data_IF_786678801978
#
_entry.id   IF_786678801978
#
_cell.length_a   1.000
_cell.length_b   1.000
_cell.length_c   1.000
_cell.angle_alpha   90.00
_cell.angle_beta   90.00
_cell.angle_gamma   90.00
#
_symmetry.space_group_name_H-M   'P 1'
#
loop_
_entity.id
_entity.type
_entity.pdbx_description
1 polymer ?
#
# COMPACT_ATOMS: atom_id res chain seq x y z
N UNK A 1 -61.82 4.59 -65.38
CA UNK A 1 -63.02 5.11 -64.24
C UNK A 1 -62.45 6.10 -63.17
N UNK A 2 -62.20 7.26 -63.67
CA UNK A 2 -61.96 8.64 -63.32
C UNK A 2 -62.79 8.37 -61.92
N UNK A 3 -62.70 9.58 -61.00
CA UNK A 3 -63.54 9.98 -60.22
C UNK A 3 -62.78 11.53 -59.69
N UNK A 4 -63.35 12.29 -59.87
CA UNK A 4 -63.34 13.96 -59.15
C UNK A 4 -64.85 13.94 -58.55
N UNK A 5 -64.39 15.42 -57.89
CA UNK A 5 -64.86 15.94 -56.81
C UNK A 5 -64.52 15.83 -55.64
N UNK A 6 -63.89 16.72 -54.81
CA UNK A 6 -63.88 18.17 -54.58
C UNK A 6 -64.71 18.69 -53.66
N UNK A 7 -63.95 19.70 -52.94
CA UNK A 7 -64.48 20.63 -51.45
C UNK A 7 -63.04 20.76 -50.49
N UNK A 8 -63.05 22.08 -49.54
CA UNK A 8 -63.25 23.27 -49.73
C UNK A 8 -62.64 24.12 -48.92
N UNK A 9 -61.66 25.55 -49.40
CA UNK A 9 -60.87 26.03 -48.62
C UNK A 9 -61.87 26.31 -47.17
N UNK A 10 -60.42 26.10 -46.29
CA UNK A 10 -60.62 27.00 -44.89
C UNK A 10 -59.10 27.38 -44.64
N UNK A 11 -59.10 28.13 -44.79
CA UNK A 11 -57.39 29.34 -44.13
C UNK A 11 -57.52 28.97 -42.61
N UNK A 12 -56.04 28.73 -41.92
CA UNK A 12 -55.88 29.71 -40.93
C UNK A 12 -54.02 30.04 -40.87
N UNK A 13 -53.92 30.96 -40.71
CA UNK A 13 -52.67 32.12 -40.71
C UNK A 13 -51.56 31.06 -39.56
N UNK A 14 -50.27 30.75 -39.53
CA UNK A 14 -49.36 31.82 -38.02
C UNK A 14 -47.92 31.91 -39.01
N UNK A 15 -47.79 33.47 -39.14
CA UNK A 15 -46.74 33.83 -39.23
C UNK A 15 -45.65 33.10 -37.79
N UNK A 16 -44.60 33.50 -38.15
CA UNK A 16 -43.53 33.46 -37.42
C UNK A 16 -41.83 33.49 -37.99
N UNK A 17 -41.61 34.49 -38.43
CA UNK A 17 -39.78 34.03 -38.62
C UNK A 17 -39.05 34.03 -37.55
N UNK A 18 -38.43 32.82 -37.87
CA UNK A 18 -37.28 31.92 -36.92
C UNK A 18 -35.94 32.55 -37.07
N UNK A 19 -35.84 33.82 -36.28
CA UNK A 19 -34.54 34.38 -35.79
C UNK A 19 -33.38 33.41 -35.88
N UNK A 20 -32.20 32.98 -36.00
CA UNK A 20 -31.08 32.12 -35.91
C UNK A 20 -29.89 33.12 -35.08
N UNK A 21 -29.92 32.81 -33.77
CA UNK A 21 -29.64 33.62 -33.03
C UNK A 21 -28.11 32.08 -32.65
N UNK A 22 -26.98 32.59 -32.90
CA UNK A 22 -25.75 31.75 -32.62
C UNK A 22 -25.42 31.58 -30.80
N UNK A 23 -25.82 30.93 -30.16
CA UNK A 23 -25.57 30.38 -29.21
C UNK A 23 -24.17 29.74 -28.82
N UNK A 24 -23.26 30.79 -28.27
CA UNK A 24 -21.99 30.51 -27.73
C UNK A 24 -22.03 29.66 -26.81
N UNK A 25 -21.85 28.33 -26.64
CA UNK A 25 -21.69 27.43 -25.69
C UNK A 25 -20.75 27.96 -24.70
N UNK A 26 -21.33 27.94 -23.39
CA UNK A 26 -20.41 28.03 -22.22
C UNK A 26 -19.88 26.90 -22.40
N UNK A 27 -18.40 26.49 -22.38
CA UNK A 27 -17.59 25.94 -21.30
C UNK A 27 -18.43 24.94 -20.60
N UNK A 28 -18.71 23.69 -20.05
CA UNK A 28 -18.88 23.23 -18.87
C UNK A 28 -17.81 23.37 -18.06
N UNK A 29 -18.15 23.73 -16.94
CA UNK A 29 -17.74 23.47 -15.37
C UNK A 29 -17.11 22.13 -15.43
N UNK A 30 -15.89 22.38 -14.98
CA UNK A 30 -15.56 20.97 -14.31
C UNK A 30 -16.24 20.12 -12.85
N UNK A 31 -17.33 19.96 -13.45
CA UNK A 31 -18.20 19.01 -12.29
C UNK A 31 -16.82 18.18 -11.24
N UNK A 32 -16.51 17.83 -10.06
CA UNK A 32 -15.53 16.68 -9.63
C UNK A 32 -15.85 15.62 -10.02
N UNK A 33 -15.77 14.87 -11.26
CA UNK A 33 -15.94 13.65 -11.64
C UNK A 33 -15.59 12.71 -10.50
N UNK A 34 -16.31 11.90 -10.82
CA UNK A 34 -15.85 10.57 -10.05
C UNK A 34 -14.47 10.31 -10.67
N UNK A 35 -13.38 10.19 -10.25
CA UNK A 35 -12.01 9.54 -10.23
C UNK A 35 -12.64 7.90 -10.13
N UNK A 36 -13.01 7.45 -11.33
CA UNK A 36 -12.73 5.89 -11.05
C UNK A 36 -11.10 5.62 -10.46
N UNK A 37 -11.39 5.10 -8.80
CA UNK A 37 -9.51 4.73 -8.80
C UNK A 37 -9.17 4.10 -9.05
N UNK A 38 -8.05 3.94 -9.97
CA UNK A 38 -6.87 3.34 -10.32
C UNK A 38 -6.94 2.32 -9.41
N UNK A 39 -6.58 0.47 -9.38
CA UNK A 39 -6.48 -0.30 -8.96
C UNK A 39 -6.41 -0.39 -7.61
N UNK A 40 -6.71 0.35 -6.23
CA UNK A 40 -5.84 0.33 -4.83
C UNK A 40 -5.09 -1.05 -5.30
N UNK A 41 -3.65 -0.69 -5.16
CA UNK A 41 -2.85 -1.87 -4.91
C UNK A 41 -2.85 -2.10 -3.64
N UNK A 42 -3.40 -3.69 -3.50
CA UNK A 42 -3.42 -4.17 -2.08
C UNK A 42 -2.57 -4.10 -1.38
N UNK A 43 -1.28 -4.04 -1.48
CA UNK A 43 0.02 -3.82 -0.37
C UNK A 43 -0.48 -2.32 -0.11
N UNK A 44 -0.28 -2.24 1.17
CA UNK A 44 0.21 -1.25 1.96
C UNK A 44 1.47 -0.47 1.17
N UNK A 45 1.70 1.37 1.42
CA UNK A 45 2.86 2.05 1.36
C UNK A 45 2.76 2.73 2.02
N UNK A 46 3.78 3.09 3.60
CA UNK A 46 3.56 4.12 4.42
C UNK A 46 4.98 5.00 4.08
N UNK A 47 4.88 6.38 4.54
CA UNK A 47 5.78 6.96 3.98
C UNK A 47 7.16 6.32 4.90
N UNK A 48 8.48 7.00 4.59
CA UNK A 48 9.63 6.99 5.74
C UNK A 48 9.56 7.63 6.82
N UNK A 49 9.55 6.82 8.29
CA UNK A 49 9.18 7.90 9.37
C UNK A 49 10.24 7.36 10.53
N UNK A 50 11.32 6.57 10.12
CA UNK A 50 12.36 6.34 10.98
C UNK A 50 13.69 5.32 10.06
N UNK A 51 14.48 5.84 11.08
CA UNK A 51 15.72 5.14 10.40
C UNK A 51 16.55 4.20 11.08
N UNK A 52 16.92 2.85 10.73
CA UNK A 52 17.59 2.20 11.29
C UNK A 52 19.15 1.92 10.91
N UNK A 53 19.99 2.63 12.25
CA UNK A 53 20.83 2.53 12.16
C UNK A 53 22.09 1.31 12.77
N UNK A 54 22.74 0.78 11.81
CA UNK A 54 23.20 -0.51 12.26
C UNK A 54 24.80 -0.42 12.46
N UNK A 55 25.34 -1.28 13.12
CA UNK A 55 26.62 -1.19 13.70
C UNK A 55 27.74 -1.17 12.54
N UNK A 56 27.79 -1.62 11.25
CA UNK A 56 28.54 -1.12 10.68
C UNK A 56 28.21 0.56 9.94
N UNK A 57 27.42 1.31 10.37
CA UNK A 57 27.35 2.79 9.75
C UNK A 57 26.14 2.81 9.06
N UNK A 58 25.80 1.70 8.49
CA UNK A 58 24.55 1.74 7.39
C UNK A 58 23.45 2.56 7.81
N UNK A 59 22.42 2.66 6.54
CA UNK A 59 21.55 3.34 7.35
C UNK A 59 20.05 2.83 6.72
N UNK A 60 18.84 1.94 7.18
CA UNK A 60 17.90 1.50 7.18
C UNK A 60 16.73 2.40 6.91
N UNK A 61 16.04 2.63 5.92
CA UNK A 61 15.14 4.06 5.81
C UNK A 61 13.46 3.48 5.77
N UNK A 62 13.05 3.25 7.23
CA UNK A 62 12.11 2.47 7.91
C UNK A 62 10.97 3.36 7.15
N UNK A 63 9.77 2.08 6.76
CA UNK A 63 7.92 2.30 7.12
C UNK A 63 7.68 2.35 8.25
N UNK A 64 7.27 2.90 8.86
CA UNK A 64 6.20 2.25 10.66
C UNK A 64 4.89 2.24 10.37
N UNK A 65 4.72 1.07 10.76
CA UNK A 65 3.68 0.43 11.17
C UNK A 65 2.86 0.29 12.33
N UNK A 66 2.15 1.67 12.52
CA UNK A 66 2.04 2.54 14.09
C UNK A 66 0.13 1.47 14.21
N UNK A 67 -0.23 1.03 13.36
CA UNK A 67 -1.89 0.72 14.10
C UNK A 67 -1.79 -0.66 13.63
N UNK A 68 -2.40 -1.67 14.57
CA UNK A 68 -2.87 -2.58 14.40
C UNK A 68 -3.33 -3.57 13.05
N UNK A 69 -3.56 -2.88 12.25
CA UNK A 69 -4.38 -2.90 10.89
C UNK A 69 -2.78 -2.61 9.89
N UNK A 70 -1.96 -1.41 10.04
CA UNK A 70 -0.74 -1.67 9.30
C UNK A 70 0.18 -2.80 9.58
N UNK A 71 -0.15 -3.23 11.01
CA UNK A 71 1.12 -4.18 11.55
C UNK A 71 0.89 -5.48 10.64
N UNK A 72 -0.39 -6.14 10.92
CA UNK A 72 -1.44 -7.28 10.63
C UNK A 72 -1.24 -7.36 8.76
N UNK A 73 -1.18 -6.03 8.22
CA UNK A 73 -1.16 -6.00 6.73
C UNK A 73 0.60 -6.39 5.66
N UNK A 74 1.30 -5.80 7.06
CA UNK A 74 2.74 -5.59 6.99
C UNK A 74 2.98 -5.27 5.30
N UNK A 75 3.97 -6.33 4.78
CA UNK A 75 4.58 -6.21 3.57
C UNK A 75 3.55 -7.27 2.48
N UNK A 76 2.53 -7.86 2.78
CA UNK A 76 1.58 -8.49 2.29
C UNK A 76 1.11 -7.64 0.41
N UNK A 77 1.36 -8.65 -0.48
CA UNK A 77 1.01 -8.49 -1.85
C UNK A 77 2.00 -6.97 -2.84
N UNK A 78 3.40 -7.17 -1.67
CA UNK A 78 4.22 -6.28 -2.34
C UNK A 78 5.55 -7.02 -2.94
N UNK A 79 6.11 -6.48 -3.89
CA UNK A 79 7.64 -7.01 -4.48
C UNK A 79 8.70 -6.67 -3.17
N UNK A 80 9.47 -6.96 -3.24
CA UNK A 80 10.99 -6.73 -2.41
C UNK A 80 10.91 -5.53 -2.27
N UNK A 81 11.52 -4.64 -1.12
CA UNK A 81 11.99 -3.93 -1.02
C UNK A 81 13.17 -3.37 -1.22
N UNK A 82 14.06 -2.45 -1.50
CA UNK A 82 15.55 -1.65 -1.98
C UNK A 82 16.24 -1.80 -0.87
N UNK A 83 17.92 -1.98 -0.92
CA UNK A 83 18.76 -2.66 0.26
C UNK A 83 18.81 -1.55 1.04
N UNK A 84 18.27 -0.14 0.79
CA UNK A 84 18.17 0.74 1.85
C UNK A 84 16.91 1.12 2.75
N UNK A 85 15.69 -0.09 2.43
CA UNK A 85 14.66 0.02 2.81
C UNK A 85 14.11 -1.23 3.90
N UNK A 86 13.14 -0.82 4.93
CA UNK A 86 12.56 -1.69 5.70
C UNK A 86 11.55 -1.34 6.10
N UNK A 87 10.64 -2.22 6.52
CA UNK A 87 9.50 -1.98 7.90
C UNK A 87 9.97 -2.06 9.13
N UNK A 88 9.34 -1.28 10.14
CA UNK A 88 9.30 -1.43 11.26
C UNK A 88 7.81 -1.56 11.89
N UNK A 89 8.14 -2.64 13.22
CA UNK A 89 6.49 -2.86 13.54
C UNK A 89 7.29 -2.74 15.25
N UNK A 90 6.31 -2.05 16.29
CA UNK A 90 6.71 -1.25 17.44
C UNK A 90 5.96 -1.98 18.62
N UNK A 91 5.90 -2.23 19.20
CA UNK A 91 5.51 -2.45 20.36
C UNK A 91 5.46 -1.47 21.82
N UNK A 92 4.43 -1.62 22.72
CA UNK A 92 4.81 -0.45 23.68
C UNK A 92 5.53 -0.98 24.99
N UNK A 93 5.42 -2.67 24.80
CA UNK A 93 6.40 -3.27 25.98
C UNK A 93 6.73 -4.51 25.55
N UNK A 94 7.94 -4.92 26.03
CA UNK A 94 8.44 -6.22 25.61
C UNK A 94 7.49 -7.45 25.52
N UNK A 95 6.86 -8.08 24.49
CA UNK A 95 6.14 -9.46 24.69
C UNK A 95 6.50 -10.46 23.88
N UNK A 96 5.61 -11.34 24.10
CA UNK A 96 5.54 -12.76 22.65
C UNK A 96 4.98 -12.30 21.40
N UNK A 97 5.60 -12.21 20.39
CA UNK A 97 5.56 -11.74 19.61
C UNK A 97 5.68 -12.85 18.42
N UNK A 98 4.93 -12.88 17.11
CA UNK A 98 4.91 -13.62 16.21
C UNK A 98 4.66 -13.51 14.45
N UNK A 99 5.29 -13.77 14.33
CA UNK A 99 5.36 -13.20 12.47
C UNK A 99 5.03 -14.34 11.21
N UNK A 100 4.73 -14.08 10.52
CA UNK A 100 4.07 -15.28 9.48
C UNK A 100 4.41 -14.47 8.01
N UNK A 101 4.30 -15.67 7.04
CA UNK A 101 4.30 -14.99 5.61
C UNK A 101 3.01 -15.04 4.33
N UNK A 102 1.90 -14.87 5.00
CA UNK A 102 0.69 -15.30 4.67
C UNK A 102 0.51 -14.36 3.36
N UNK A 103 0.17 -14.00 1.93
CA UNK A 103 0.06 -13.08 1.37
C UNK A 103 1.75 -12.18 1.06
N UNK A 104 2.39 -12.66 1.48
CA UNK A 104 3.73 -11.78 1.24
C UNK A 104 4.30 -12.87 0.20
N UNK A 105 4.83 -12.02 -1.10
CA UNK A 105 5.08 -12.78 -2.33
C UNK A 105 6.59 -12.94 -2.22
N UNK A 106 7.20 -12.37 -2.17
CA UNK A 106 9.09 -12.70 -1.45
C UNK A 106 9.05 -13.16 -0.13
N UNK A 107 10.48 -13.77 0.05
CA UNK A 107 11.46 -14.22 0.75
C UNK A 107 11.53 -12.94 1.64
N UNK A 108 11.45 -12.90 3.04
CA UNK A 108 12.29 -11.47 3.89
C UNK A 108 12.74 -11.66 4.82
N UNK A 109 13.84 -10.97 5.42
CA UNK A 109 14.53 -11.32 6.87
C UNK A 109 13.75 -10.26 7.79
N UNK A 110 13.57 -11.27 8.92
CA UNK A 110 13.33 -10.53 10.30
C UNK A 110 14.33 -10.35 11.24
N UNK A 111 14.35 -8.93 11.30
CA UNK A 111 15.20 -8.95 12.60
C UNK A 111 14.88 -8.36 14.02
N UNK A 112 14.41 -9.16 15.11
CA UNK A 112 13.50 -9.20 16.09
C UNK A 112 14.84 -8.33 17.20
N UNK A 113 14.00 -7.47 17.90
CA UNK A 113 15.07 -6.13 18.74
C UNK A 113 14.05 -6.47 20.26
N UNK A 114 15.13 -6.61 21.32
CA UNK A 114 14.48 -5.87 22.35
C UNK A 114 15.46 -4.74 22.79
N UNK A 115 14.99 -3.63 23.07
CA UNK A 115 15.62 -2.18 23.90
C UNK A 115 16.82 -2.00 22.62
N UNK A 116 16.70 -2.24 21.50
CA UNK A 116 17.51 -1.85 20.66
C UNK A 116 19.01 -2.87 20.21
N UNK A 117 18.32 -4.16 20.96
CA UNK A 117 19.47 -4.97 20.95
C UNK A 117 18.92 -6.26 19.40
N UNK A 118 19.69 -6.36 18.77
CA UNK A 118 19.39 -8.08 18.60
C UNK A 118 19.56 -9.25 19.08
N UNK A 119 18.15 -9.81 19.21
CA UNK A 119 17.59 -10.80 19.97
C UNK A 119 17.73 -12.37 19.13
N UNK A 120 17.58 -12.10 18.09
CA UNK A 120 17.07 -13.11 16.79
C UNK A 120 17.05 -12.29 15.58
N UNK A 121 17.55 -13.37 14.19
CA UNK A 121 17.19 -12.93 13.33
C UNK A 121 16.55 -14.03 12.43
N UNK A 122 15.86 -13.57 11.99
CA UNK A 122 14.68 -14.67 11.09
C UNK A 122 15.40 -14.86 9.81
N UNK A 123 16.57 -15.52 9.26
CA UNK A 123 16.86 -15.31 7.68
C UNK A 123 16.15 -15.63 6.43
N UNK A 124 15.38 -15.44 5.54
CA UNK A 124 15.07 -15.65 4.14
C UNK A 124 13.86 -16.48 4.99
N UNK A 125 12.62 -16.13 5.75
CA UNK A 125 11.86 -16.52 5.92
C UNK A 125 10.35 -16.92 4.10
N UNK A 126 10.34 -18.09 3.59
CA UNK A 126 9.60 -17.77 2.75
C UNK A 126 8.02 -17.48 2.68
N UNK A 127 7.37 -17.54 1.31
CA UNK A 127 6.38 -17.17 1.21
C UNK A 127 5.44 -18.01 1.67
N UNK A 128 4.37 -18.11 2.33
CA UNK A 128 3.74 -19.09 2.80
C UNK A 128 2.85 -20.13 1.59
N UNK A 129 3.37 -20.96 1.46
CA UNK A 129 2.82 -22.10 0.44
C UNK A 129 1.80 -22.82 0.55
N UNK A 130 1.04 -23.01 2.11
CA UNK A 130 0.26 -23.78 2.47
C UNK A 130 -0.60 -23.35 3.62
N UNK A 131 -1.64 -22.84 3.80
CA UNK A 131 -2.38 -22.58 5.64
C UNK A 131 -2.40 -24.41 6.08
N UNK A 132 -2.16 -24.08 7.57
CA UNK A 132 -2.04 -22.57 8.41
C UNK A 132 -0.21 -22.35 7.61
N UNK A 133 -0.37 -20.90 7.48
CA UNK A 133 1.22 -20.87 7.74
C UNK A 133 2.08 -20.86 8.32
N UNK A 134 3.52 -21.40 8.36
CA UNK A 134 4.14 -21.17 9.45
C UNK A 134 4.47 -20.23 10.03
N UNK A 135 4.91 -19.93 11.48
CA UNK A 135 4.97 -18.64 12.48
C UNK A 135 6.85 -18.72 12.96
N UNK A 136 6.90 -17.57 12.67
CA UNK A 136 8.10 -17.20 13.31
C UNK A 136 8.40 -16.34 14.36
N UNK A 137 9.25 -16.71 15.69
CA UNK A 137 9.09 -16.01 17.12
C UNK A 137 10.68 -16.75 17.66
N UNK A 138 10.99 -15.86 18.48
CA UNK A 138 11.91 -15.84 19.36
C UNK A 138 11.23 -16.34 20.50
N UNK A 139 12.09 -17.51 21.41
CA UNK A 139 11.92 -17.49 22.67
C UNK A 139 11.74 -16.51 23.65
N UNK A 140 12.05 -15.25 23.72
CA UNK A 140 12.22 -14.03 24.15
C UNK A 140 11.55 -13.21 23.98
N UNK A 141 11.17 -12.34 25.26
CA UNK A 141 10.05 -10.76 24.43
C UNK A 141 11.29 -10.05 23.68
N UNK A 142 9.93 -9.05 22.66
CA UNK A 142 10.68 -7.96 21.93
C UNK A 142 9.88 -7.20 21.91
N UNK A 143 10.75 -5.80 21.75
CA UNK A 143 9.54 -4.86 21.40
C UNK A 143 9.36 -3.78 20.35
N UNK A 144 10.38 -4.53 19.07
CA UNK A 144 10.41 -4.24 17.63
C UNK A 144 10.89 -4.94 16.57
N UNK A 145 10.01 -5.24 15.67
CA UNK A 145 10.99 -6.17 14.65
C UNK A 145 11.30 -5.40 13.16
N UNK A 146 12.41 -5.67 12.62
CA UNK A 146 12.06 -5.10 11.42
C UNK A 146 12.11 -6.16 10.21
N UNK A 147 11.56 -5.69 9.22
CA UNK A 147 11.38 -6.53 8.19
C UNK A 147 12.37 -6.19 7.06
N UNK A 148 13.38 -7.14 6.23
CA UNK A 148 14.20 -6.49 5.38
C UNK A 148 13.61 -7.34 4.16
N UNK A 149 13.91 -6.83 2.87
CA UNK A 149 14.41 -8.23 1.65
C UNK A 149 15.44 -9.05 2.52
N UNK A 150 14.78 -10.46 1.76
CA UNK A 150 15.77 -11.68 2.41
C UNK A 150 17.18 -11.44 1.77
N UNK A 151 18.10 -11.88 2.56
CA UNK A 151 19.33 -11.91 2.95
C UNK A 151 20.14 -10.32 2.85
N UNK A 152 19.50 -9.47 3.09
CA UNK A 152 20.24 -8.62 3.29
C UNK A 152 20.44 -8.04 5.08
N UNK A 153 20.04 -9.13 6.19
CA UNK A 153 20.44 -9.16 7.34
C UNK A 153 21.92 -9.44 7.42
N UNK A 154 21.92 -10.87 6.12
CA UNK A 154 23.55 -11.58 6.45
C UNK A 154 24.48 -9.73 5.24
N UNK A 155 24.02 -9.24 4.49
CA UNK A 155 24.93 -8.19 4.01
C UNK A 155 25.45 -7.26 4.56
N UNK A 156 24.56 -7.03 5.79
CA UNK A 156 24.71 -6.01 6.93
C UNK A 156 25.46 -6.59 7.99
N UNK A 157 25.94 -7.44 7.71
CA UNK A 157 26.50 -8.43 8.79
C UNK A 157 26.13 -8.10 10.62
N UNK A 158 24.85 -8.42 10.15
CA UNK A 158 23.55 -7.80 11.56
C UNK A 158 24.27 -9.69 12.08
N UNK A 159 24.24 -9.35 13.51
CA UNK A 159 24.11 -11.05 14.63
C UNK A 159 23.41 -10.27 15.46
N UNK A 160 23.18 -11.40 16.25
CA UNK A 160 22.45 -11.72 17.96
C UNK A 160 23.47 -10.95 18.95
N UNK A 161 23.17 -9.68 19.50
CA UNK A 161 23.98 -9.00 20.72
C UNK A 161 24.43 -7.66 19.76
N UNK A 162 24.14 -7.70 18.50
CA UNK A 162 23.94 -6.17 17.77
C UNK A 162 23.50 -5.46 18.75
N UNK A 163 23.93 -3.62 18.32
CA UNK A 163 23.18 -2.73 18.79
C UNK A 163 22.42 -1.98 17.60
N UNK A 164 21.24 -1.95 16.95
CA UNK A 164 20.37 -0.99 16.02
C UNK A 164 19.96 0.31 16.68
N UNK A 165 20.00 1.64 16.13
CA UNK A 165 19.85 2.40 16.99
C UNK A 165 18.29 2.74 15.85
N UNK A 166 17.64 3.15 16.66
CA UNK A 166 16.28 3.18 15.50
C UNK A 166 16.36 5.34 15.61
N UNK A 167 16.03 5.76 14.81
CA UNK A 167 15.53 7.57 14.84
C UNK A 167 14.10 7.75 14.27
N UNK A 168 13.66 8.16 14.89
CA UNK A 168 12.21 8.15 14.28
C UNK A 168 12.09 9.77 13.39
#
# INVERSE_FOLDING_TARGET
MTRWLGLLSMLLSILLMGCSVPTTAKPPTPTPGSQTPAPESLGQKLPISAKAIVPNGTIIQLEVAKTPQQQQMGLMYRPALPDNRGMLFGFSSPQSISFWMKNVPVALDMVFLRDGVVKYIQAAAPPCASEPCPTYSPNTPIDKVIELRSGRAAELKLKVGDTVKIQY
#
